data_IF_243087248954
#
_entry.id   IF_243087248954
#
_cell.length_a   1.000
_cell.length_b   1.000
_cell.length_c   1.000
_cell.angle_alpha   90.00
_cell.angle_beta   90.00
_cell.angle_gamma   90.00
#
_symmetry.space_group_name_H-M   'P 1'
#
loop_
_entity.id
_entity.type
_entity.pdbx_description
1 polymer ?
#
# COMPACT_ATOMS: atom_id res chain seq x y z
N UNK A 1 -15.20 -6.42 14.68
CA UNK A 1 -13.93 -5.99 15.09
C UNK A 1 -12.96 -6.35 13.73
N UNK A 2 -12.99 -6.64 12.69
CA UNK A 2 -12.31 -7.47 11.36
C UNK A 2 -12.48 -6.40 10.09
N UNK A 3 -13.11 -5.21 9.84
CA UNK A 3 -13.37 -4.95 8.63
C UNK A 3 -12.26 -3.29 8.13
N UNK A 4 -11.70 -2.82 9.68
CA UNK A 4 -10.67 -2.10 9.50
C UNK A 4 -9.28 -2.35 9.22
N UNK A 5 -8.50 -3.06 9.54
CA UNK A 5 -7.42 -3.65 9.25
C UNK A 5 -7.07 -3.77 7.27
N UNK A 6 -7.72 -3.75 6.81
CA UNK A 6 -7.09 -4.56 4.99
C UNK A 6 -7.39 -2.55 4.67
N UNK A 7 -8.15 -1.33 5.20
CA UNK A 7 -7.69 -0.06 4.97
C UNK A 7 -6.29 0.38 5.20
N UNK A 8 -5.41 0.10 6.22
CA UNK A 8 -4.24 0.53 6.30
C UNK A 8 -3.44 -0.13 5.34
N UNK A 9 -3.32 -0.86 4.21
CA UNK A 9 -2.55 -1.55 3.11
C UNK A 9 -2.42 -1.09 2.10
N UNK A 10 -1.61 -0.34 1.48
CA UNK A 10 -1.30 0.43 0.21
C UNK A 10 -2.01 -0.50 -0.82
N UNK A 11 -2.39 -0.15 -2.08
CA UNK A 11 -3.13 -0.53 -2.80
C UNK A 11 -2.49 -1.35 -3.26
N UNK A 12 -1.01 -1.61 -3.37
CA UNK A 12 -0.04 -2.35 -4.09
C UNK A 12 0.07 -3.59 -3.20
N UNK A 13 0.08 -3.09 -1.73
CA UNK A 13 -0.04 -4.57 -0.89
C UNK A 13 -0.59 -5.41 -0.79
N UNK A 14 -2.60 -4.64 -0.74
CA UNK A 14 -3.36 -5.54 -1.23
C UNK A 14 -3.56 -6.10 -2.60
N UNK A 15 -3.28 -5.20 -3.51
CA UNK A 15 -2.72 -6.60 -4.67
C UNK A 15 -2.06 -7.78 -4.66
N UNK A 16 -0.69 -7.59 -4.22
CA UNK A 16 0.09 -8.44 -3.69
C UNK A 16 -0.61 -9.90 -2.88
N UNK A 17 -1.72 -9.50 -2.15
CA UNK A 17 -2.34 -10.23 -1.44
C UNK A 17 -3.46 -11.31 -1.98
N UNK A 18 -4.25 -10.53 -2.66
CA UNK A 18 -4.87 -10.63 -3.85
C UNK A 18 -4.19 -12.15 -4.80
N UNK A 19 -3.53 -11.39 -5.54
CA UNK A 19 -2.28 -12.62 -6.33
C UNK A 19 -1.54 -13.56 -5.34
N UNK A 20 -1.78 -13.45 -4.01
CA UNK A 20 -1.53 -14.80 -3.59
C UNK A 20 -2.63 -15.45 -3.14
N UNK A 21 -3.73 -15.17 -3.49
CA UNK A 21 -5.21 -16.24 -3.16
C UNK A 21 -4.57 -16.53 -4.80
N UNK A 22 -4.55 -16.09 -5.94
CA UNK A 22 -4.60 -16.51 -7.09
C UNK A 22 -2.99 -17.66 -7.09
N UNK A 23 -2.66 -17.16 -6.89
CA UNK A 23 -1.53 -18.47 -6.56
C UNK A 23 -1.81 -19.60 -5.94
N UNK A 24 -2.32 -19.45 -4.60
CA UNK A 24 -2.89 -20.67 -3.98
C UNK A 24 -4.23 -21.20 -4.98
N UNK A 25 -5.22 -20.67 -5.16
CA UNK A 25 -6.09 -21.24 -5.88
C UNK A 25 -5.13 -22.13 -7.41
N UNK A 26 -4.58 -21.38 -8.10
CA UNK A 26 -3.79 -21.68 -9.46
C UNK A 26 -3.36 -23.05 -8.78
N UNK A 27 -1.99 -23.10 -7.88
CA UNK A 27 -1.62 -24.48 -6.45
C UNK A 27 -2.78 -25.97 -6.50
N UNK A 28 -3.86 -25.11 -5.99
CA UNK A 28 -5.20 -25.94 -5.88
C UNK A 28 -4.91 -26.38 -4.11
N UNK A 29 -3.99 -24.99 -3.75
CA UNK A 29 -4.04 -24.94 -2.37
C UNK A 29 -5.11 -24.53 -1.70
N UNK A 30 -5.45 -25.04 -0.29
CA UNK A 30 -6.74 -24.81 0.20
C UNK A 30 -6.18 -23.74 1.46
N UNK A 31 -5.00 -23.40 1.48
CA UNK A 31 -4.69 -22.36 2.45
C UNK A 31 -3.63 -21.29 1.63
N UNK A 32 -3.98 -20.38 1.84
CA UNK A 32 -2.83 -19.05 1.40
C UNK A 32 -1.90 -18.97 2.77
N UNK A 33 -0.65 -19.92 2.29
CA UNK A 33 0.37 -20.10 2.87
C UNK A 33 1.75 -18.36 2.62
N UNK A 34 2.66 -18.16 3.67
CA UNK A 34 3.71 -17.13 3.04
C UNK A 34 4.39 -17.48 1.99
N UNK A 35 4.18 -18.76 1.51
CA UNK A 35 4.99 -19.44 -0.07
C UNK A 35 4.30 -18.42 -1.18
N UNK A 36 2.78 -18.56 -1.34
CA UNK A 36 2.05 -18.12 -2.11
C UNK A 36 2.09 -16.19 -2.26
N UNK A 37 2.69 -15.73 -0.68
CA UNK A 37 2.49 -14.30 -1.06
C UNK A 37 3.82 -13.36 -1.04
N UNK A 38 4.94 -14.76 -0.92
CA UNK A 38 6.65 -14.52 -1.55
C UNK A 38 6.30 -14.87 -3.34
N UNK A 39 5.58 -15.40 -3.73
CA UNK A 39 5.21 -16.09 -5.48
C UNK A 39 4.75 -14.44 -5.58
N UNK A 40 3.75 -14.22 -4.91
CA UNK A 40 2.88 -12.81 -5.35
C UNK A 40 3.83 -11.74 -5.16
N UNK A 41 4.52 -11.61 -4.59
CA UNK A 41 5.55 -10.43 -4.39
C UNK A 41 6.11 -10.54 -5.54
N UNK A 42 7.18 -11.34 -6.12
CA UNK A 42 7.59 -11.89 -7.46
C UNK A 42 7.11 -11.49 -8.49
N UNK A 43 5.59 -12.03 -8.73
CA UNK A 43 4.74 -11.46 -9.85
C UNK A 43 4.40 -9.81 -9.72
N UNK A 44 4.38 -9.48 -8.58
CA UNK A 44 4.12 -7.87 -9.07
C UNK A 44 5.04 -6.33 -9.03
N UNK A 45 5.47 -6.47 -10.15
CA UNK A 45 6.42 -5.57 -10.43
C UNK A 45 6.50 -4.24 -10.16
N UNK A 46 7.50 -3.53 -9.91
CA UNK A 46 7.62 -1.95 -9.37
C UNK A 46 6.96 -2.27 -8.24
N UNK A 47 7.38 -3.18 -7.29
CA UNK A 47 7.43 -2.46 -5.73
C UNK A 47 8.45 -2.80 -5.00
N UNK A 48 8.49 -1.86 -3.66
CA UNK A 48 10.05 -2.28 -2.84
C UNK A 48 10.37 -4.09 -2.69
N UNK A 49 9.13 -5.05 -2.40
CA UNK A 49 9.41 -6.42 -2.19
C UNK A 49 10.00 -6.80 -3.49
N UNK A 50 9.55 -6.69 -4.74
CA UNK A 50 9.41 -7.59 -6.21
C UNK A 50 10.85 -6.67 -6.56
N UNK A 51 11.51 -5.46 -6.09
CA UNK A 51 12.98 -5.01 -6.27
C UNK A 51 13.80 -5.52 -5.33
N UNK A 52 13.60 -5.30 -4.36
CA UNK A 52 14.54 -6.19 -3.26
C UNK A 52 14.69 -7.66 -3.60
N UNK A 53 13.29 -8.39 -3.78
CA UNK A 53 13.64 -9.79 -4.24
C UNK A 53 14.76 -10.13 -5.25
N UNK A 54 14.65 -9.51 -6.58
CA UNK A 54 15.03 -9.35 -7.82
C UNK A 54 16.39 -9.20 -7.66
N UNK A 55 16.66 -8.26 -6.94
CA UNK A 55 18.55 -8.02 -6.29
C UNK A 55 19.41 -8.53 -6.24
N UNK A 56 18.20 -9.20 -5.01
CA UNK A 56 19.02 -11.07 -4.56
C UNK A 56 18.74 -11.91 -5.10
N UNK A 57 18.85 -11.75 -6.83
CA UNK A 57 18.63 -13.08 -8.03
C UNK A 57 17.56 -14.26 -7.84
N UNK A 58 16.70 -13.24 -6.76
CA UNK A 58 15.05 -14.44 -6.65
C UNK A 58 13.76 -14.29 -7.54
N UNK A 59 14.39 -15.52 -8.85
CA UNK A 59 13.24 -15.05 -9.46
C UNK A 59 11.69 -16.09 -9.29
N UNK A 60 10.54 -16.01 -10.13
CA UNK A 60 9.32 -16.68 -9.98
C UNK A 60 9.85 -18.09 -9.89
N UNK A 61 10.38 -18.49 -10.94
CA UNK A 61 10.08 -19.69 -11.40
C UNK A 61 11.38 -20.37 -10.62
N UNK A 62 12.43 -20.19 -10.42
CA UNK A 62 12.87 -21.01 -9.60
C UNK A 62 12.44 -21.28 -7.72
N UNK A 63 11.98 -19.65 -7.84
CA UNK A 63 11.46 -19.55 -6.62
C UNK A 63 10.06 -21.05 -5.83
N UNK A 64 9.68 -20.71 -7.46
CA UNK A 64 8.37 -21.99 -6.84
C UNK A 64 8.39 -23.10 -7.44
N UNK A 65 9.43 -23.67 -8.02
CA UNK A 65 10.26 -24.89 -7.88
C UNK A 65 10.58 -25.71 -6.83
N UNK A 66 10.86 -24.74 -6.49
CA UNK A 66 12.03 -24.89 -4.88
C UNK A 66 10.25 -25.24 -4.02
N UNK A 67 9.83 -24.39 -3.59
CA UNK A 67 8.47 -24.39 -2.20
C UNK A 67 7.24 -24.67 -2.58
N UNK A 68 6.75 -25.29 -4.06
CA UNK A 68 5.33 -25.66 -4.41
C UNK A 68 5.62 -27.44 -3.90
N UNK A 69 6.37 -28.29 -3.74
CA UNK A 69 6.44 -29.78 -2.80
C UNK A 69 6.05 -29.15 -1.66
N UNK A 70 6.45 -28.50 -0.58
CA UNK A 70 5.78 -28.23 0.83
C UNK A 70 4.76 -27.52 0.82
N UNK A 71 4.11 -26.73 -0.30
CA UNK A 71 3.05 -26.49 -0.03
C UNK A 71 1.89 -27.11 -0.70
N UNK A 72 2.13 -28.13 -1.39
CA UNK A 72 1.18 -28.83 -2.19
C UNK A 72 0.95 -29.98 -0.58
N UNK A 73 2.29 -30.29 -0.09
CA UNK A 73 1.72 -31.00 1.44
C UNK A 73 1.16 -30.58 2.67
N UNK A 74 0.64 -28.96 2.49
CA UNK A 74 0.15 -28.31 3.49
C UNK A 74 -1.08 -28.15 3.48
N UNK A 75 -1.73 -28.77 2.26
CA UNK A 75 -3.32 -28.72 1.89
C UNK A 75 -4.26 -29.57 2.16
N UNK A 76 -4.86 -29.19 3.65
CA UNK A 76 -5.88 -30.20 4.27
C UNK A 76 -6.96 -29.53 4.70
N UNK A 77 -7.76 -28.56 4.06
CA UNK A 77 -8.42 -27.66 4.48
C UNK A 77 -9.92 -28.04 3.73
N UNK A 78 -11.05 -27.27 3.49
CA UNK A 78 -11.84 -27.68 2.74
C UNK A 78 -12.10 -25.90 1.77
N UNK A 79 -11.68 -25.15 2.51
CA UNK A 79 -12.39 -23.81 1.99
C UNK A 79 -10.46 -22.95 2.42
N UNK A 80 -10.63 -22.00 1.06
CA UNK A 80 -9.55 -21.30 0.68
C UNK A 80 -9.56 -19.98 2.26
N UNK A 81 -8.32 -20.07 2.99
CA UNK A 81 -8.25 -19.22 3.94
C UNK A 81 -6.98 -18.87 4.44
N UNK A 82 -6.34 -17.82 4.96
CA UNK A 82 -5.15 -17.43 5.45
C UNK A 82 -4.75 -18.39 6.41
N UNK A 83 -3.63 -19.15 6.30
CA UNK A 83 -2.48 -20.48 7.06
C UNK A 83 -2.40 -19.37 8.05
N UNK A 84 -2.40 -20.00 9.15
CA UNK A 84 -2.01 -19.65 10.60
C UNK A 84 -0.17 -18.75 10.90
N UNK A 85 0.22 -19.04 10.03
CA UNK A 85 1.64 -18.68 9.89
C UNK A 85 1.44 -17.21 8.68
N UNK A 86 0.31 -17.43 7.48
CA UNK A 86 0.05 -16.41 6.78
C UNK A 86 -0.84 -15.22 7.92
N UNK A 87 -1.38 -15.39 8.87
CA UNK A 87 -2.17 -13.92 10.00
C UNK A 87 -0.91 -13.72 10.80
N UNK A 88 -0.03 -14.82 10.79
CA UNK A 88 1.33 -14.00 11.86
C UNK A 88 2.31 -13.20 11.17
N UNK A 89 2.15 -13.82 9.38
CA UNK A 89 3.20 -12.73 8.98
C UNK A 89 2.60 -10.89 8.87
N UNK A 90 1.36 -11.08 8.71
CA UNK A 90 0.44 -9.75 8.45
C UNK A 90 0.50 -8.71 9.84
N UNK A 91 0.61 -9.49 10.79
CA UNK A 91 0.96 -9.18 12.09
C UNK A 91 2.08 -8.48 12.70
N UNK A 92 3.09 -9.40 11.82
CA UNK A 92 4.50 -8.36 12.45
C UNK A 92 5.20 -7.73 11.00
N UNK A 93 4.08 -7.77 9.69
CA UNK A 93 3.90 -6.59 8.73
C UNK A 93 3.40 -5.30 9.15
N UNK A 94 2.48 -5.73 10.06
CA UNK A 94 2.06 -4.15 10.85
C UNK A 94 2.93 -3.55 11.86
N UNK A 95 3.62 -4.80 12.60
CA UNK A 95 4.93 -4.38 13.67
C UNK A 95 6.12 -3.59 12.98
N UNK A 96 6.04 -4.51 11.64
CA UNK A 96 7.26 -3.26 10.58
C UNK A 96 6.94 -2.61 10.44
N UNK A 97 5.79 -1.82 10.28
CA UNK A 97 5.18 -0.60 9.81
C UNK A 97 5.53 0.05 10.67
N UNK A 98 4.80 -0.13 12.15
CA UNK A 98 5.32 0.28 13.52
C UNK A 98 6.78 0.97 13.57
N UNK A 99 7.47 -0.25 13.49
CA UNK A 99 8.70 0.33 13.81
C UNK A 99 9.64 1.16 12.91
N UNK A 100 8.86 1.41 11.60
CA UNK A 100 9.31 2.33 10.69
C UNK A 100 8.70 3.76 11.06
N UNK A 101 7.63 4.04 11.84
CA UNK A 101 7.41 5.10 11.93
C UNK A 101 6.11 4.99 10.55
N UNK A 102 5.79 3.92 9.74
CA UNK A 102 4.84 4.34 8.79
C UNK A 102 3.57 3.85 9.37
N UNK A 103 2.73 4.90 8.81
CA UNK A 103 1.36 4.30 9.16
C UNK A 103 0.32 3.99 8.07
N UNK A 104 1.14 3.41 6.96
CA UNK A 104 0.26 2.40 6.61
C UNK A 104 1.44 1.12 6.19
N UNK A 105 0.86 -0.05 5.14
CA UNK A 105 1.82 -1.48 4.89
C UNK A 105 1.93 -1.51 3.62
N UNK A 106 2.90 -0.99 3.54
CA UNK A 106 3.01 -1.13 2.13
C UNK A 106 4.29 -3.07 1.79
N UNK A 107 4.13 -3.00 0.59
CA UNK A 107 4.99 -4.10 0.30
C UNK A 107 6.43 -4.78 0.69
N UNK A 108 7.03 -3.73 1.39
CA UNK A 108 8.17 -4.21 2.09
C UNK A 108 7.94 -4.64 3.64
N UNK A 109 6.93 -3.71 3.85
CA UNK A 109 6.39 -4.14 5.32
C UNK A 109 6.23 -5.71 5.24
N UNK A 110 5.83 -6.56 4.34
CA UNK A 110 5.34 -7.81 4.13
C UNK A 110 6.24 -8.35 3.76
N UNK A 111 7.36 -8.17 3.23
CA UNK A 111 8.56 -8.50 2.90
C UNK A 111 9.39 -8.61 4.57
N UNK A 112 9.25 -7.67 5.16
CA UNK A 112 10.08 -7.55 6.12
C UNK A 112 9.40 -8.33 7.48
N UNK A 113 7.93 -8.04 7.11
CA UNK A 113 7.45 -9.52 8.71
C UNK A 113 7.32 -11.16 8.34
N UNK A 114 7.57 -11.13 6.80
CA UNK A 114 8.04 -12.57 6.44
C UNK A 114 9.17 -13.26 7.06
N UNK A 115 10.25 -12.66 6.40
CA UNK A 115 11.64 -12.52 7.10
C UNK A 115 11.84 -12.51 8.39
N UNK A 116 11.31 -11.64 8.98
CA UNK A 116 10.85 -11.57 10.42
C UNK A 116 11.60 -13.07 11.30
N UNK A 117 10.17 -13.63 10.83
CA UNK A 117 10.01 -15.68 11.51
C UNK A 117 9.44 -15.77 10.55
N UNK A 118 10.85 -16.89 9.62
CA UNK A 118 10.54 -17.49 8.18
C UNK A 118 9.50 -18.69 8.65
N UNK A 119 8.57 -18.76 7.59
CA UNK A 119 7.75 -20.34 7.86
C UNK A 119 8.95 -21.11 7.01
N UNK A 120 8.52 -22.11 7.13
CA UNK A 120 9.62 -23.42 6.68
C UNK A 120 10.09 -22.97 4.83
N UNK A 121 8.77 -23.11 4.33
CA UNK A 121 9.09 -22.73 3.36
C UNK A 121 10.04 -21.27 2.75
N UNK A 122 9.67 -20.46 3.41
CA UNK A 122 10.40 -19.10 3.28
C UNK A 122 11.87 -19.23 3.23
N UNK A 123 12.15 -20.16 4.62
CA UNK A 123 13.52 -20.55 5.15
C UNK A 123 14.46 -21.54 4.00
N UNK A 124 13.53 -22.17 3.45
CA UNK A 124 14.37 -22.55 2.08
C UNK A 124 14.66 -21.94 1.27
N UNK A 125 13.73 -21.19 0.63
CA UNK A 125 14.05 -20.06 -0.59
C UNK A 125 15.53 -18.69 0.35
N UNK A 126 14.96 -18.60 1.66
CA UNK A 126 16.50 -18.30 1.54
C UNK A 126 17.67 -18.36 2.50
N UNK A 127 17.78 -19.59 2.59
CA UNK A 127 18.80 -20.84 2.71
C UNK A 127 19.64 -20.60 1.11
N UNK A 128 18.84 -21.74 0.37
CA UNK A 128 19.05 -21.60 -1.31
C UNK A 128 19.74 -20.39 -1.84
N UNK A 129 19.05 -19.14 -1.51
CA UNK A 129 19.74 -17.76 -2.20
C UNK A 129 20.98 -17.34 -1.29
N UNK A 130 21.41 -18.17 0.07
CA UNK A 130 22.44 -17.87 0.92
C UNK A 130 21.98 -16.15 1.25
N UNK A 131 20.60 -16.34 1.70
CA UNK A 131 20.25 -14.73 2.06
C UNK A 131 20.00 -14.78 4.01
N UNK A 132 20.26 -13.51 4.14
CA UNK A 132 19.85 -13.22 5.83
C UNK A 132 19.17 -12.31 5.70
N UNK A 133 18.39 -12.26 6.79
CA UNK A 133 17.93 -11.34 7.28
C UNK A 133 18.29 -9.70 7.09
N UNK A 134 19.24 -9.89 7.59
CA UNK A 134 20.41 -8.06 7.32
C UNK A 134 20.66 -7.48 6.50
N UNK A 135 20.50 -8.67 5.27
CA UNK A 135 21.05 -8.31 3.68
C UNK A 135 19.71 -7.44 2.87
N UNK A 136 18.60 -8.57 3.17
CA UNK A 136 17.08 -8.22 3.12
C UNK A 136 17.02 -6.71 3.25
N UNK A 137 17.41 -6.57 5.11
CA UNK A 137 16.64 -5.62 5.54
C UNK A 137 17.48 -3.88 5.03
N UNK A 138 18.79 -4.51 4.89
CA UNK A 138 20.09 -3.26 4.41
C UNK A 138 19.29 -2.93 2.75
N UNK A 139 19.10 -4.00 2.15
CA UNK A 139 18.66 -3.89 0.22
C UNK A 139 17.12 -3.06 0.57
N UNK A 140 16.11 -3.32 1.81
CA UNK A 140 14.92 -2.97 1.50
C UNK A 140 15.16 -1.26 1.89
N UNK A 141 16.26 -0.65 3.38
CA UNK A 141 16.21 0.42 2.95
C UNK A 141 17.11 1.19 2.29
N UNK A 142 17.68 0.76 1.62
CA UNK A 142 18.82 1.20 0.33
C UNK A 142 17.59 1.62 -0.83
N UNK A 143 16.72 0.50 -1.06
CA UNK A 143 15.85 0.75 -2.24
C UNK A 143 14.76 2.07 -1.85
N UNK A 144 14.46 1.83 -0.64
CA UNK A 144 13.56 3.03 0.14
C UNK A 144 14.25 4.52 -0.17
N UNK A 145 15.22 5.00 0.67
CA UNK A 145 16.06 6.00 0.26
C UNK A 145 16.55 6.33 -1.51
N UNK A 146 16.96 5.53 -2.71
CA UNK A 146 16.78 5.70 -3.94
C UNK A 146 15.09 6.04 -4.08
N UNK A 147 13.99 5.52 -3.95
CA UNK A 147 12.74 6.00 -4.44
C UNK A 147 11.45 6.03 -3.36
N UNK A 148 11.75 7.18 -2.93
CA UNK A 148 10.62 7.29 -1.92
C UNK A 148 9.31 7.34 -2.64
N UNK A 149 8.85 7.36 -3.91
CA UNK A 149 7.56 7.60 -4.79
C UNK A 149 6.56 5.84 -4.25
N UNK A 150 7.67 5.08 -4.01
CA UNK A 150 7.47 4.00 -3.58
C UNK A 150 5.92 3.86 -2.24
N UNK A 151 6.44 4.72 -1.70
CA UNK A 151 5.64 5.07 -0.30
C UNK A 151 4.13 5.53 -0.39
N UNK A 152 3.59 6.22 -1.29
CA UNK A 152 2.71 7.03 -1.51
C UNK A 152 1.76 6.15 -2.85
N UNK A 153 1.12 4.93 -2.39
CA UNK A 153 -0.08 4.96 -2.80
C UNK A 153 -1.27 4.09 -1.68
N UNK A 154 -1.07 4.70 -0.78
CA UNK A 154 -2.45 4.16 0.09
C UNK A 154 -3.63 5.05 -0.45
N UNK A 155 -4.51 5.02 -0.38
CA UNK A 155 -5.90 5.45 -1.45
C UNK A 155 -6.49 7.14 -0.85
N UNK A 156 -5.46 7.94 -0.94
CA UNK A 156 -5.95 9.38 -1.25
C UNK A 156 -6.66 9.41 -2.06
N UNK A 157 -7.45 8.50 -2.88
CA UNK A 157 -8.51 9.07 -3.82
C UNK A 157 -9.34 8.74 -3.23
N UNK A 158 -9.58 9.89 -1.97
CA UNK A 158 -10.91 10.16 -0.91
C UNK A 158 -10.26 12.11 -1.32
N UNK A 159 -10.43 12.06 -2.74
CA UNK A 159 -10.29 14.08 -3.40
C UNK A 159 -12.03 14.17 -3.49
N UNK A 160 -12.36 14.78 -2.20
CA UNK A 160 -13.92 15.38 -2.60
C UNK A 160 -13.69 16.33 -3.60
N UNK A 161 -15.15 16.45 -4.46
CA UNK A 161 -14.96 16.83 -5.31
C UNK A 161 -16.60 18.05 -4.79
N UNK A 162 -16.28 19.21 -4.72
CA UNK A 162 -17.27 20.28 -4.49
C UNK A 162 -17.54 21.10 -4.82
N UNK A 163 -18.59 21.36 -5.08
CA UNK A 163 -18.78 22.78 -5.82
C UNK A 163 -18.30 24.28 -4.92
N UNK A 164 -18.24 25.15 -5.83
CA UNK A 164 -17.40 26.43 -5.02
C UNK A 164 -18.85 27.23 -5.87
N UNK A 165 -18.92 28.08 -5.05
CA UNK A 165 -19.91 29.12 -5.62
C UNK A 165 -19.00 30.79 -5.53
N UNK A 166 -18.92 30.69 -6.45
CA UNK A 166 -17.82 32.32 -6.93
C UNK A 166 -18.98 33.69 -6.68
N UNK A 167 -18.77 34.29 -6.13
CA UNK A 167 -19.37 35.49 -5.96
C UNK A 167 -18.51 36.69 -6.70
N UNK A 168 -18.62 36.98 -8.01
CA UNK A 168 -18.38 37.80 -8.47
C UNK A 168 -18.59 39.13 -7.87
N UNK A 169 -17.23 40.19 -7.53
CA UNK A 169 -17.68 41.31 -6.87
C UNK A 169 -18.01 42.62 -7.60
N UNK A 170 -18.71 42.41 -8.78
CA UNK A 170 -19.21 42.93 -9.53
C UNK A 170 -20.61 42.39 -10.63
N UNK A 171 -20.84 41.16 -9.72
CA UNK A 171 -22.15 40.56 -10.66
C UNK A 171 -23.27 41.32 -9.68
N UNK A 172 -24.75 41.29 -10.81
CA UNK A 172 -25.82 42.01 -10.49
C UNK A 172 -26.14 41.00 -9.73
N UNK A 173 -27.00 41.05 -8.89
CA UNK A 173 -27.71 39.82 -7.87
C UNK A 173 -28.92 38.62 -8.24
N UNK A 174 -29.08 38.71 -9.71
CA UNK A 174 -29.63 37.89 -10.53
C UNK A 174 -28.66 37.23 -11.29
N UNK A 175 -27.63 37.39 -11.45
CA UNK A 175 -26.65 36.81 -12.28
C UNK A 175 -26.33 35.05 -11.71
N UNK A 176 -26.24 34.14 -12.83
CA UNK A 176 -26.00 32.47 -12.81
C UNK A 176 -24.70 32.41 -12.02
N UNK A 177 -24.79 31.98 -11.13
CA UNK A 177 -23.42 31.13 -10.97
C UNK A 177 -22.61 30.02 -11.43
N UNK A 178 -21.93 30.40 -12.25
CA UNK A 178 -21.26 28.97 -12.84
C UNK A 178 -20.28 27.98 -11.64
N UNK A 179 -21.14 26.76 -11.56
CA UNK A 179 -20.11 25.81 -10.71
C UNK A 179 -18.98 25.44 -11.13
N UNK A 180 -17.94 25.39 -10.44
CA UNK A 180 -16.66 25.22 -10.84
C UNK A 180 -16.29 23.62 -9.94
N UNK A 181 -15.68 22.84 -10.55
CA UNK A 181 -15.61 21.62 -9.61
C UNK A 181 -13.95 21.57 -9.31
N UNK A 182 -14.18 21.78 -7.64
CA UNK A 182 -12.44 21.37 -7.70
C UNK A 182 -12.15 20.05 -6.44
N UNK A 183 -10.97 19.76 -7.05
CA UNK A 183 -10.30 18.59 -6.77
C UNK A 183 -9.35 18.64 -5.33
N UNK A 184 -10.15 18.73 -4.20
CA UNK A 184 -8.98 18.78 -3.19
C UNK A 184 -8.86 17.16 -2.17
N UNK A 185 -7.51 17.38 -1.20
CA UNK A 185 -7.56 15.70 -0.55
C UNK A 185 -7.57 16.17 0.52
N UNK A 186 -8.23 14.70 1.42
CA UNK A 186 -9.15 14.39 1.84
C UNK A 186 -8.27 15.19 3.56
N UNK A 187 -7.14 15.04 3.42
CA UNK A 187 -6.60 14.96 4.57
C UNK A 187 -6.46 17.23 5.23
N UNK A 188 -6.54 17.46 4.21
CA UNK A 188 -6.29 19.34 3.91
C UNK A 188 -7.97 19.82 4.52
N UNK A 189 -8.99 18.96 3.60
CA UNK A 189 -10.03 19.38 4.48
C UNK A 189 -10.45 19.14 5.52
N UNK A 190 -10.01 17.53 6.53
CA UNK A 190 -10.44 17.47 7.86
C UNK A 190 -9.84 18.18 8.72
N UNK A 191 -8.32 18.81 8.51
CA UNK A 191 -7.69 20.06 9.10
C UNK A 191 -8.23 21.09 9.13
N UNK A 192 -9.13 21.70 7.94
CA UNK A 192 -9.69 23.01 8.20
C UNK A 192 -11.48 22.77 9.00
N UNK A 193 -11.90 21.79 8.43
CA UNK A 193 -13.44 21.60 9.23
C UNK A 193 -13.01 21.41 10.70
N UNK A 194 -12.01 21.22 11.49
CA UNK A 194 -11.74 20.84 12.75
C UNK A 194 -11.16 22.12 13.94
N UNK A 195 -10.81 22.71 12.70
CA UNK A 195 -10.32 24.06 13.24
C UNK A 195 -11.32 25.84 12.89
N UNK A 196 -12.60 25.36 13.33
CA UNK A 196 -13.46 26.69 12.90
C UNK A 196 -12.77 27.84 13.43
N UNK A 197 -11.83 28.62 13.31
CA UNK A 197 -11.40 29.91 13.57
C UNK A 197 -12.48 30.53 12.55
N UNK A 198 -13.20 30.89 12.29
CA UNK A 198 -14.11 32.05 12.00
C UNK A 198 -13.23 32.73 10.74
N UNK A 199 -13.48 32.50 10.06
CA UNK A 199 -13.18 32.71 8.42
C UNK A 199 -13.62 32.41 7.19
N UNK A 200 -14.39 32.25 6.21
CA UNK A 200 -14.75 32.03 5.54
C UNK A 200 -13.67 31.40 3.92
N UNK A 201 -13.79 30.78 3.50
CA UNK A 201 -13.14 30.04 2.00
C UNK A 201 -13.50 30.72 1.07
N UNK A 202 -12.15 31.33 0.90
CA UNK A 202 -12.18 32.53 -0.56
C UNK A 202 -11.63 32.23 -1.43
N UNK A 203 -12.14 31.42 -2.72
CA UNK A 203 -11.15 31.04 -4.01
C UNK A 203 -10.75 31.92 -4.67
N UNK A 204 -9.51 32.50 -4.47
CA UNK A 204 -9.16 33.48 -5.61
C UNK A 204 -8.42 33.04 -7.40
N UNK A 205 -9.27 33.26 -8.25
CA UNK A 205 -8.70 32.51 -9.38
C UNK A 205 -8.10 33.93 -10.34
N UNK A 206 -6.57 33.99 -10.58
CA UNK A 206 -5.84 34.73 -11.03
C UNK A 206 -5.93 33.94 -12.71
N UNK A 207 -6.67 34.95 -13.95
CA UNK A 207 -6.46 34.09 -15.39
C UNK A 207 -5.53 33.69 -15.48
N UNK A 208 -5.11 32.97 -16.53
CA UNK A 208 -3.90 32.74 -17.45
C UNK A 208 -2.63 31.98 -17.32
N UNK A 209 -3.00 31.43 -16.14
CA UNK A 209 -1.96 30.18 -15.73
C UNK A 209 -2.39 29.95 -14.47
N UNK A 210 -3.35 28.49 -14.22
CA UNK A 210 -3.91 27.91 -13.08
C UNK A 210 -2.90 28.08 -11.61
N UNK A 211 -2.68 29.02 -11.18
CA UNK A 211 -2.05 28.62 -9.45
C UNK A 211 -3.10 28.88 -8.64
N UNK A 212 -3.46 28.13 -7.82
CA UNK A 212 -4.41 27.74 -6.53
C UNK A 212 -4.01 28.79 -5.62
N UNK A 213 -3.78 30.18 -5.49
CA UNK A 213 -3.14 30.83 -4.41
C UNK A 213 -3.81 31.28 -3.09
N UNK A 214 -3.72 30.69 -2.15
CA UNK A 214 -4.62 30.71 -0.92
C UNK A 214 -4.62 31.97 -0.08
N UNK A 215 -5.04 33.03 -0.38
CA UNK A 215 -5.08 34.85 0.87
C UNK A 215 -5.63 34.31 1.69
N UNK A 216 -5.54 34.52 2.86
CA UNK A 216 -6.75 34.78 4.18
C UNK A 216 -6.47 36.47 4.42
N UNK A 217 -7.07 37.01 4.39
CA UNK A 217 -6.85 38.50 4.68
C UNK A 217 -7.62 38.91 6.52
N UNK A 218 -7.27 39.43 6.56
CA UNK A 218 -8.05 39.85 7.85
C UNK A 218 -9.27 40.75 7.70
#
# INVERSE_FOLDING_TARGET
MSQNRMEQFTQRARRVLSLAQSEAEKMNTKRINPGHVLLAMLLEPKTVAHVVLTRHNLDYTSTYNLISPVLLRQSQSEQVELSGESKRLLERAVDASRRRGHRYIGTEHLLLGMVERPAEEIDMVLRAANLRKQAIQKTVDDVLRESPTFDQQVSTDRSVVFTVQLKHAQAREDAAYEPMIAKIPYDVLIERLHNPSSDGVIVLIDNDDCKIDMKFEK
#
